data_IF_906488465151
#
_entry.id   IF_906488465151
#
_cell.length_a   1.000
_cell.length_b   1.000
_cell.length_c   1.000
_cell.angle_alpha   90.00
_cell.angle_beta   90.00
_cell.angle_gamma   90.00
#
_symmetry.space_group_name_H-M   'P 1'
#
loop_
_entity.id
_entity.type
_entity.pdbx_description
1 polymer ?
#
# COMPACT_ATOMS: atom_id res chain seq x y z
N UNK A 1 39.62 -20.95 -32.85
CA UNK A 1 40.15 -19.45 -32.70
C UNK A 1 39.27 -18.37 -33.07
N UNK A 2 38.09 -18.58 -32.92
CA UNK A 2 36.51 -18.12 -33.24
C UNK A 2 35.61 -17.97 -32.57
N UNK A 3 36.22 -18.22 -30.80
CA UNK A 3 35.04 -18.05 -30.11
C UNK A 3 35.49 -16.55 -29.13
N UNK A 4 36.66 -16.29 -29.60
CA UNK A 4 37.23 -14.88 -28.56
C UNK A 4 37.02 -13.45 -29.40
N UNK A 5 36.58 -13.38 -30.20
CA UNK A 5 36.37 -12.05 -30.98
C UNK A 5 34.73 -12.14 -30.74
N UNK A 6 34.09 -12.20 -30.14
CA UNK A 6 32.60 -11.14 -29.98
C UNK A 6 32.16 -11.22 -29.04
N UNK A 7 33.54 -10.55 -28.22
CA UNK A 7 33.40 -9.67 -26.59
C UNK A 7 33.67 -8.55 -26.93
N UNK A 8 34.37 -8.08 -27.58
CA UNK A 8 35.14 -6.54 -28.05
C UNK A 8 34.55 -5.62 -28.94
N UNK A 9 32.74 -5.84 -28.68
CA UNK A 9 32.21 -4.86 -29.48
C UNK A 9 31.49 -4.40 -27.98
N UNK A 10 31.83 -2.71 -27.67
CA UNK A 10 31.41 -2.00 -27.16
C UNK A 10 29.43 -1.98 -26.70
N UNK A 11 29.14 -2.27 -27.79
CA UNK A 11 27.49 -2.44 -27.37
C UNK A 11 27.38 -3.74 -26.86
N UNK A 12 27.84 -4.59 -26.97
CA UNK A 12 27.54 -6.35 -26.25
C UNK A 12 27.55 -5.94 -24.30
N UNK A 13 28.64 -5.53 -24.74
CA UNK A 13 29.33 -5.36 -23.11
C UNK A 13 28.13 -4.22 -22.70
N UNK A 14 28.24 -3.01 -22.65
CA UNK A 14 26.96 -2.55 -22.79
C UNK A 14 25.35 -2.69 -22.26
N UNK A 15 24.90 -4.05 -23.24
CA UNK A 15 23.74 -4.34 -23.56
C UNK A 15 23.83 -5.22 -22.21
N UNK A 16 24.84 -6.17 -21.68
CA UNK A 16 24.79 -6.86 -20.80
C UNK A 16 25.05 -6.10 -19.63
N UNK A 17 25.78 -4.86 -18.87
CA UNK A 17 25.76 -4.40 -18.33
C UNK A 17 24.97 -3.44 -17.37
N UNK A 18 24.27 -2.87 -18.73
CA UNK A 18 22.82 -1.92 -18.84
C UNK A 18 21.83 -2.92 -17.61
N UNK A 19 20.99 -4.45 -17.92
CA UNK A 19 20.23 -5.28 -17.29
C UNK A 19 21.22 -5.69 -15.99
N UNK A 20 22.61 -6.01 -15.80
CA UNK A 20 23.28 -6.29 -14.45
C UNK A 20 23.18 -5.09 -13.46
N UNK A 21 23.77 -4.12 -14.04
CA UNK A 21 23.18 -2.66 -12.91
C UNK A 21 21.97 -2.29 -12.43
N UNK A 22 21.25 -2.73 -13.59
CA UNK A 22 20.01 -2.09 -12.89
C UNK A 22 19.07 -3.35 -12.08
N UNK A 23 19.69 -5.03 -12.22
CA UNK A 23 18.96 -5.70 -11.37
C UNK A 23 19.83 -5.55 -10.31
N UNK A 24 21.04 -5.05 -9.72
CA UNK A 24 21.99 -4.71 -8.67
C UNK A 24 21.40 -3.82 -7.99
N UNK A 25 21.33 -2.48 -8.88
CA UNK A 25 20.21 -1.41 -8.18
C UNK A 25 18.98 -2.14 -7.26
N UNK A 26 18.35 -2.89 -8.18
CA UNK A 26 16.92 -3.64 -7.73
C UNK A 26 16.88 -4.06 -6.42
N UNK A 27 18.05 -5.16 -6.25
CA UNK A 27 18.23 -6.16 -5.25
C UNK A 27 18.70 -5.24 -4.49
N UNK A 28 19.32 -4.01 -4.09
CA UNK A 28 19.68 -3.07 -3.19
C UNK A 28 18.31 -2.03 -2.34
N UNK A 29 17.56 -2.04 -3.38
CA UNK A 29 16.20 -1.57 -3.06
C UNK A 29 15.06 -2.47 -2.50
N UNK A 30 15.17 -3.52 -2.94
CA UNK A 30 14.41 -4.87 -2.47
C UNK A 30 14.47 -4.77 -1.15
N UNK A 31 15.65 -5.49 -0.82
CA UNK A 31 16.29 -5.62 0.85
C UNK A 31 15.91 -4.56 1.63
N UNK A 32 16.16 -3.51 1.78
CA UNK A 32 15.60 -2.28 2.45
C UNK A 32 13.74 -2.44 2.67
N UNK A 33 13.19 -2.62 1.83
CA UNK A 33 11.92 -2.20 1.19
C UNK A 33 11.48 -3.77 1.61
N UNK A 34 11.85 -5.24 1.83
CA UNK A 34 11.27 -6.44 2.18
C UNK A 34 11.84 -5.98 3.93
N UNK A 35 12.58 -5.35 4.10
CA UNK A 35 12.56 -5.35 6.03
C UNK A 35 11.61 -4.20 6.37
N UNK A 36 11.18 -3.12 5.58
CA UNK A 36 10.43 -2.16 6.23
C UNK A 36 8.76 -3.06 6.03
N UNK A 37 8.57 -3.52 4.99
CA UNK A 37 7.48 -4.45 5.07
C UNK A 37 7.31 -5.66 6.52
N UNK A 38 8.29 -6.10 6.71
CA UNK A 38 8.61 -7.26 7.67
C UNK A 38 8.50 -6.18 8.68
N UNK A 39 8.90 -5.14 9.09
CA UNK A 39 8.43 -4.48 10.35
C UNK A 39 8.26 -3.43 10.69
N UNK A 40 7.03 -3.16 9.43
CA UNK A 40 5.40 -2.38 9.64
C UNK A 40 4.70 -3.21 10.07
N UNK A 41 4.73 -4.69 10.01
CA UNK A 41 3.77 -5.73 10.38
C UNK A 41 3.46 -5.68 11.65
N UNK A 42 4.93 -5.68 12.03
CA UNK A 42 5.28 -6.06 13.71
C UNK A 42 4.97 -5.23 14.20
N UNK A 43 5.43 -3.55 13.75
CA UNK A 43 4.62 -2.43 14.54
C UNK A 43 3.51 -2.40 14.52
N UNK A 44 2.64 -2.87 13.54
CA UNK A 44 1.26 -3.05 13.49
C UNK A 44 0.18 -3.51 14.74
N UNK A 45 0.69 -4.77 14.59
CA UNK A 45 0.72 -5.82 15.81
C UNK A 45 0.95 -5.09 17.07
N UNK A 46 1.99 -4.85 17.61
CA UNK A 46 2.74 -4.06 18.68
C UNK A 46 1.70 -3.04 19.18
N UNK A 47 1.20 -2.11 17.81
CA UNK A 47 0.28 -0.94 18.02
C UNK A 47 -1.37 -1.18 18.15
N UNK A 48 -1.63 -2.47 17.93
CA UNK A 48 -3.03 -2.99 18.41
C UNK A 48 -3.04 -3.61 19.75
N UNK A 49 -1.80 -4.02 20.45
CA UNK A 49 -1.90 -4.49 21.92
C UNK A 49 -1.72 -3.21 22.84
N UNK A 50 -1.08 -2.14 21.85
CA UNK A 50 -1.35 -0.53 23.09
C UNK A 50 -2.57 -0.37 23.02
N UNK A 51 -3.78 -0.53 21.97
CA UNK A 51 -4.77 -0.01 21.53
C UNK A 51 -5.62 -1.29 22.55
N UNK A 52 -5.39 -2.21 22.38
CA UNK A 52 -6.19 -2.96 23.40
C UNK A 52 -6.16 -2.83 24.98
N UNK A 53 -5.10 -2.49 25.19
CA UNK A 53 -5.07 -1.61 26.62
C UNK A 53 -5.74 -0.47 27.14
N UNK A 54 -6.19 0.26 26.20
CA UNK A 54 -7.28 1.04 26.64
C UNK A 54 -6.52 2.16 27.28
N UNK A 55 -5.03 2.58 27.56
CA UNK A 55 -4.72 3.62 28.18
C UNK A 55 -5.07 4.78 28.06
N UNK A 56 -5.76 5.28 26.82
CA UNK A 56 -6.41 6.28 26.72
C UNK A 56 -7.71 6.40 27.09
N UNK A 57 -8.05 5.95 27.51
CA UNK A 57 -9.81 5.63 28.13
C UNK A 57 -10.78 4.79 27.01
N UNK A 58 -11.72 4.64 26.62
CA UNK A 58 -12.79 4.20 25.91
C UNK A 58 -12.87 5.11 24.50
N UNK A 59 -12.12 6.39 24.31
CA UNK A 59 -12.13 7.11 23.20
C UNK A 59 -12.12 6.53 22.12
N UNK A 60 -13.28 6.74 21.08
CA UNK A 60 -12.60 6.21 19.86
C UNK A 60 -11.54 6.82 19.41
N UNK A 61 -10.33 6.24 18.50
CA UNK A 61 -9.25 6.85 17.67
C UNK A 61 -9.86 6.88 16.47
N UNK A 62 -9.32 7.60 15.57
CA UNK A 62 -9.19 7.54 14.25
C UNK A 62 -7.75 7.43 13.87
N UNK A 63 -7.71 6.67 13.10
CA UNK A 63 -6.32 6.77 12.58
C UNK A 63 -6.27 6.73 10.35
N UNK A 64 -5.02 7.20 10.73
CA UNK A 64 -4.71 7.64 9.31
C UNK A 64 -3.40 7.46 8.51
N UNK A 65 -2.88 6.61 7.91
CA UNK A 65 -1.56 6.23 7.60
C UNK A 65 -1.19 6.19 5.81
N UNK A 66 -0.16 6.54 5.59
CA UNK A 66 0.36 6.63 3.92
C UNK A 66 1.25 5.70 3.76
N UNK A 67 1.56 5.10 2.31
CA UNK A 67 2.73 4.11 2.16
C UNK A 67 2.40 3.05 3.48
N UNK A 68 3.83 2.60 4.07
CA UNK A 68 4.09 1.79 4.84
C UNK A 68 3.05 2.04 5.95
N UNK A 69 2.80 3.47 6.60
CA UNK A 69 2.12 3.70 7.73
C UNK A 69 1.02 3.47 7.69
N UNK A 70 0.52 3.42 6.06
CA UNK A 70 -1.08 2.54 6.34
C UNK A 70 -1.02 1.28 6.18
N UNK A 71 0.14 0.44 5.66
CA UNK A 71 0.22 -1.10 6.08
C UNK A 71 0.44 -1.53 7.50
N UNK A 72 1.06 -0.40 8.27
CA UNK A 72 1.11 -1.00 9.53
C UNK A 72 -0.44 -0.87 10.27
N UNK A 73 -1.06 0.22 9.67
CA UNK A 73 -2.59 0.26 10.44
C UNK A 73 -3.58 -0.78 9.79
N UNK A 74 -3.34 -1.30 8.47
CA UNK A 74 -4.09 -2.33 8.03
C UNK A 74 -3.29 -3.62 9.64
N UNK A 75 -2.53 -4.02 9.17
CA UNK A 75 -1.84 -5.20 10.11
C UNK A 75 -2.30 -5.05 11.69
N UNK A 76 -2.47 -3.69 12.02
CA UNK A 76 -3.13 -3.00 13.34
C UNK A 76 -4.53 -3.93 13.21
N UNK A 77 -5.04 -3.43 12.40
CA UNK A 77 -6.77 -4.06 12.39
C UNK A 77 -6.86 -5.43 12.46
N UNK A 78 -6.15 -5.96 11.65
CA UNK A 78 -6.32 -7.63 11.45
C UNK A 78 -5.80 -8.25 12.98
N UNK A 79 -4.90 -7.47 13.61
CA UNK A 79 -4.45 -8.72 15.08
C UNK A 79 -5.85 -8.06 15.65
N UNK A 80 -6.33 -6.23 15.61
CA UNK A 80 -7.70 -6.38 16.55
C UNK A 80 -8.55 -7.17 16.25
N UNK A 81 -8.78 -7.63 15.03
CA UNK A 81 -10.14 -8.01 14.35
C UNK A 81 -10.14 -9.46 14.99
N UNK A 82 -9.32 -10.04 15.70
CA UNK A 82 -8.51 -11.82 15.81
C UNK A 82 -9.14 -11.40 17.38
N UNK A 83 -8.92 -10.60 18.08
CA UNK A 83 -8.54 -10.11 19.80
C UNK A 83 -10.47 -9.67 20.61
N UNK A 84 -10.33 -10.60 21.23
CA UNK A 84 -12.03 -10.03 21.87
C UNK A 84 -11.88 -9.11 22.48
N UNK A 85 -12.85 -8.25 22.17
CA UNK A 85 -13.64 -7.17 23.04
C UNK A 85 -12.89 -5.17 22.07
N UNK A 86 -12.48 -5.88 21.07
CA UNK A 86 -11.79 -4.73 20.28
C UNK A 86 -12.57 -3.94 19.16
N UNK A 87 -14.08 -4.18 19.54
CA UNK A 87 -14.70 -3.72 18.88
C UNK A 87 -14.95 -1.89 19.17
N UNK A 88 -15.42 -1.06 18.22
CA UNK A 88 -15.22 0.06 18.68
C UNK A 88 -14.09 1.28 19.14
N UNK A 89 -13.24 0.36 19.31
CA UNK A 89 -11.48 0.73 19.55
C UNK A 89 -11.35 1.99 18.23
N UNK A 90 -12.02 1.53 17.46
CA UNK A 90 -11.44 2.85 15.88
C UNK A 90 -12.61 2.92 15.59
N UNK A 91 -12.98 4.21 15.38
CA UNK A 91 -14.12 5.12 14.75
C UNK A 91 -13.71 5.11 12.79
N UNK A 92 -13.08 5.69 12.50
CA UNK A 92 -12.91 5.99 11.50
C UNK A 92 -10.61 5.20 11.02
N UNK A 93 -10.57 4.75 9.43
CA UNK A 93 -9.39 4.31 9.35
C UNK A 93 -8.80 5.00 7.94
N UNK A 94 -8.17 5.62 7.39
CA UNK A 94 -7.58 6.75 6.35
C UNK A 94 -6.46 5.47 5.79
N UNK A 95 -5.65 5.07 4.69
CA UNK A 95 -5.31 4.19 4.12
C UNK A 95 -5.03 4.23 2.75
N UNK A 96 -3.98 5.45 2.67
CA UNK A 96 -3.89 5.97 1.11
C UNK A 96 -2.21 5.25 0.66
N UNK A 97 -2.52 4.73 0.23
CA UNK A 97 -1.59 4.06 -0.97
C UNK A 97 -0.99 3.02 -0.31
N UNK A 98 -2.18 2.20 0.68
CA UNK A 98 -1.13 1.04 0.65
C UNK A 98 -1.10 -0.51 0.57
N UNK A 99 0.65 -0.83 0.59
CA UNK A 99 1.22 -1.84 0.02
C UNK A 99 0.73 -3.03 1.06
N UNK A 100 -0.24 -3.01 0.81
CA UNK A 100 -1.22 -4.42 1.35
C UNK A 100 -2.15 -5.07 0.18
N UNK A 101 -2.51 -6.34 0.12
CA UNK A 101 -3.46 -7.27 -0.48
C UNK A 101 -4.89 -6.99 -0.58
N UNK A 102 -5.35 -6.45 -1.56
CA UNK A 102 -6.79 -6.30 -1.44
C UNK A 102 -7.59 -7.13 -2.00
N UNK A 103 -7.22 -8.69 -1.04
CA UNK A 103 -8.25 -9.96 -0.79
C UNK A 103 -9.38 -9.54 -0.28
N UNK A 104 -10.29 -9.60 -0.48
CA UNK A 104 -11.95 -9.17 0.13
C UNK A 104 -11.98 -9.88 1.73
N UNK A 105 -11.64 -11.37 1.66
CA UNK A 105 -11.27 -12.08 2.16
C UNK A 105 -10.60 -11.35 3.79
N UNK A 106 -9.83 -10.83 3.42
CA UNK A 106 -8.42 -10.30 4.67
C UNK A 106 -9.15 -9.29 5.55
N UNK A 107 -9.78 -8.11 4.64
CA UNK A 107 -10.43 -6.56 4.74
C UNK A 107 -11.82 -7.13 6.00
N UNK A 108 -12.57 -7.79 5.18
CA UNK A 108 -13.84 -8.11 5.60
C UNK A 108 -13.69 -8.41 7.47
N UNK A 109 -12.98 -9.04 8.01
CA UNK A 109 -12.76 -8.65 9.19
C UNK A 109 -12.97 -7.61 10.23
N UNK A 110 -11.84 -6.46 9.31
CA UNK A 110 -11.61 -5.16 9.75
C UNK A 110 -13.01 -4.33 9.92
N UNK A 111 -13.84 -4.33 9.48
CA UNK A 111 -15.09 -3.80 9.54
C UNK A 111 -16.17 -4.32 10.62
N UNK A 112 -15.57 -5.44 11.70
CA UNK A 112 -16.15 -5.32 12.91
C UNK A 112 -15.41 -5.11 13.71
N UNK A 113 -14.37 -4.00 13.80
CA UNK A 113 -13.67 -3.84 14.49
C UNK A 113 -13.69 -2.29 14.38
N UNK A 114 -13.64 -1.77 13.38
CA UNK A 114 -13.91 -0.43 12.61
C UNK A 114 -15.51 -0.24 12.57
N UNK A 115 -15.91 0.84 13.47
CA UNK A 115 -17.03 1.50 13.62
C UNK A 115 -17.61 2.16 12.87
N UNK A 116 -17.11 2.81 12.34
CA UNK A 116 -17.11 4.59 11.23
C UNK A 116 -17.31 3.68 9.98
N UNK A 117 -16.31 4.33 9.20
CA UNK A 117 -15.48 4.31 8.34
C UNK A 117 -13.84 3.40 7.93
N UNK A 118 -13.95 2.78 7.04
CA UNK A 118 -13.06 2.31 5.91
C UNK A 118 -12.65 3.01 4.76
N UNK A 119 -11.29 3.79 4.91
CA UNK A 119 -11.16 4.63 3.42
C UNK A 119 -9.93 4.13 2.91
N UNK A 120 -9.90 3.51 1.83
CA UNK A 120 -9.35 3.15 0.69
C UNK A 120 -8.29 4.20 -0.44
N UNK A 121 -7.47 5.08 0.05
CA UNK A 121 -6.96 5.96 -1.16
C UNK A 121 -6.13 5.24 -1.81
N UNK A 122 -6.43 4.86 -3.47
CA UNK A 122 -5.22 4.31 -4.27
C UNK A 122 -4.87 5.36 -5.01
N UNK A 123 -3.86 5.05 -5.48
CA UNK A 123 -3.38 5.76 -7.02
C UNK A 123 -2.95 4.33 -7.93
N UNK A 124 -3.56 4.78 -8.88
CA UNK A 124 -3.12 3.67 -9.98
C UNK A 124 -1.88 3.58 -10.75
N UNK A 125 -1.33 5.30 -10.72
CA UNK A 125 -0.17 5.46 -11.18
C UNK A 125 0.82 5.59 -10.09
N UNK A 126 0.97 4.54 -9.24
CA UNK A 126 2.26 4.60 -8.42
C UNK A 126 3.22 3.42 -8.74
N UNK A 127 4.21 3.90 -9.46
CA UNK A 127 5.35 3.29 -10.09
C UNK A 127 6.10 2.56 -9.17
N UNK A 128 6.32 3.45 -8.00
CA UNK A 128 7.01 1.90 -6.92
C UNK A 128 6.42 0.94 -6.54
N UNK A 129 4.80 1.02 -6.35
CA UNK A 129 4.26 -0.20 -5.77
C UNK A 129 4.10 -1.39 -7.26
N UNK A 130 3.69 -0.71 -8.60
CA UNK A 130 3.64 -1.22 -9.45
C UNK A 130 5.24 -2.42 -10.08
N UNK A 131 6.23 -1.02 -9.66
CA UNK A 131 7.46 -2.00 -9.93
C UNK A 131 8.08 -2.96 -8.75
N UNK A 132 7.42 -2.69 -7.74
CA UNK A 132 7.51 -3.77 -6.69
C UNK A 132 6.38 -5.60 -6.71
N UNK A 133 5.51 -4.68 -6.80
CA UNK A 133 4.65 -5.89 -7.39
C UNK A 133 4.81 -6.68 -8.44
N UNK A 134 5.53 -6.20 -9.36
CA UNK A 134 6.33 -6.66 -10.91
C UNK A 134 6.66 -7.49 -10.61
N UNK A 135 8.10 -7.29 -9.82
CA UNK A 135 8.97 -8.37 -9.64
C UNK A 135 8.26 -9.77 -8.58
N UNK A 136 7.58 -9.26 -7.84
CA UNK A 136 7.02 -10.42 -6.99
C UNK A 136 5.76 -11.24 -8.10
N UNK A 137 6.22 -12.19 -8.67
CA UNK A 137 5.71 -12.82 -9.87
C UNK A 137 4.10 -13.11 -9.39
N UNK A 138 3.33 -13.17 -8.47
CA UNK A 138 2.04 -13.29 -7.88
C UNK A 138 0.96 -12.01 -8.55
N UNK A 139 -0.08 -12.69 -9.33
CA UNK A 139 -0.77 -11.76 -10.03
C UNK A 139 -1.82 -11.44 -8.11
N UNK A 140 -1.50 -10.69 -7.30
CA UNK A 140 -1.75 -9.94 -5.93
C UNK A 140 -2.37 -8.76 -6.40
N UNK A 141 -4.14 -9.28 -5.97
CA UNK A 141 -4.60 -7.54 -6.26
C UNK A 141 -4.15 -6.63 -4.82
N UNK A 142 -3.96 -4.94 -5.26
CA UNK A 142 -2.71 -4.44 -4.14
C UNK A 142 -4.06 -3.12 -4.03
N UNK A 143 -4.31 -3.11 -2.50
CA UNK A 143 -5.30 -2.00 -1.93
C UNK A 143 -4.59 -0.81 -2.21
N UNK A 144 -3.62 -0.51 -2.50
CA UNK A 144 -2.52 0.51 -2.61
C UNK A 144 -3.05 1.16 -4.26
N UNK A 145 -3.19 0.14 -5.51
CA UNK A 145 -2.98 0.23 -6.72
C UNK A 145 -4.60 0.38 -7.64
N UNK A 146 -5.52 -0.37 -6.85
CA UNK A 146 -7.20 -0.43 -7.38
C UNK A 146 -7.97 -0.35 -6.11
N UNK A 147 -9.33 -0.40 -6.00
CA UNK A 147 -9.88 -0.28 -5.28
C UNK A 147 -10.34 -1.85 -4.50
N UNK A 148 -10.56 -1.98 -3.39
CA UNK A 148 -11.22 -3.28 -2.58
C UNK A 148 -12.76 -3.40 -2.94
N UNK A 149 -13.26 -4.57 -3.21
CA UNK A 149 -14.31 -4.59 -3.76
C UNK A 149 -15.33 -5.41 -2.59
N UNK A 150 -15.21 -4.50 -1.45
CA UNK A 150 -16.03 -5.27 -0.11
C UNK A 150 -17.43 -4.51 -0.10
N UNK A 151 -17.99 -5.80 0.07
CA UNK A 151 -20.10 -5.25 -0.36
C UNK A 151 -19.95 -4.65 1.43
N UNK A 152 -19.81 -3.74 2.17
CA UNK A 152 -19.87 -3.27 3.25
C UNK A 152 -20.07 -1.69 2.76
N UNK A 153 -21.65 -1.04 3.62
CA UNK A 153 -21.35 0.55 3.61
C UNK A 153 -20.02 1.09 4.21
N UNK A 154 -19.39 0.69 5.03
CA UNK A 154 -18.22 1.06 5.56
C UNK A 154 -16.75 1.44 4.92
N UNK A 155 -16.65 0.53 3.57
CA UNK A 155 -15.65 0.66 2.61
C UNK A 155 -16.21 1.65 1.97
N UNK A 156 -15.22 2.63 2.10
CA UNK A 156 -15.10 4.09 0.95
C UNK A 156 -13.70 3.48 0.13
N UNK A 157 -13.86 3.57 -1.21
CA UNK A 157 -12.63 3.66 -1.89
C UNK A 157 -12.68 5.01 -2.80
N UNK A 158 -11.29 5.60 -2.38
CA UNK A 158 -11.14 7.01 -3.30
C UNK A 158 -9.87 6.88 -4.07
N UNK A 159 -10.25 7.06 -5.70
CA UNK A 159 -9.23 7.25 -6.26
C UNK A 159 -7.95 8.69 -6.41
N UNK A 160 -7.02 8.86 -6.15
CA UNK A 160 -6.06 10.18 -5.94
C UNK A 160 -4.80 10.19 -6.89
N UNK A 161 -5.25 9.39 -7.98
CA UNK A 161 -4.21 9.27 -9.29
C UNK A 161 -4.37 10.68 -9.66
N UNK A 162 -5.57 11.09 -9.97
CA UNK A 162 -5.58 12.89 -10.22
C UNK A 162 -5.25 13.95 -9.19
N UNK A 163 -4.68 13.37 -8.07
CA UNK A 163 -4.19 14.29 -7.28
C UNK A 163 -2.58 14.21 -7.22
N UNK A 164 -2.25 13.31 -7.32
CA UNK A 164 -0.94 12.65 -7.29
C UNK A 164 -0.18 13.07 -8.75
N UNK A 165 -0.66 12.99 -9.68
CA UNK A 165 -0.52 13.81 -11.11
C UNK A 165 -0.39 14.78 -11.33
N UNK A 166 0.83 15.49 -11.30
CA UNK A 166 0.88 16.68 -11.98
C UNK A 166 1.77 16.60 -13.10
N UNK A 167 1.53 17.01 -14.27
CA UNK A 167 2.04 17.94 -14.91
C UNK A 167 1.72 19.29 -14.63
N UNK A 168 1.98 20.67 -14.94
CA UNK A 168 1.27 22.02 -15.15
C UNK A 168 0.16 21.97 -15.77
N UNK A 169 -1.19 21.87 -15.60
CA UNK A 169 -2.51 22.73 -16.39
C UNK A 169 -3.05 23.50 -15.13
N UNK A 170 -3.09 25.24 -15.63
CA UNK A 170 -3.89 25.94 -14.89
C UNK A 170 -5.08 26.37 -16.09
N UNK A 171 -6.13 24.87 -15.61
CA UNK A 171 -7.29 25.08 -15.64
C UNK A 171 -8.12 24.71 -14.78
N UNK A 172 -8.46 25.17 -13.50
CA UNK A 172 -10.10 25.09 -13.16
C UNK A 172 -10.74 25.74 -14.32
N UNK A 173 -11.53 24.63 -14.60
CA UNK A 173 -13.00 25.02 -15.38
C UNK A 173 -14.28 23.83 -14.76
N UNK A 174 -14.51 24.78 -13.65
CA UNK A 174 -16.36 24.65 -13.07
C UNK A 174 -16.64 24.48 -14.56
N UNK A 175 -17.32 23.92 -14.90
CA UNK A 175 -18.72 23.24 -15.54
C UNK A 175 -19.14 22.75 -15.07
N UNK A 176 -19.95 23.39 -14.05
CA UNK A 176 -21.13 22.62 -13.18
C UNK A 176 -22.35 23.26 -14.30
N UNK A 177 -22.91 21.81 -15.23
CA UNK A 177 -23.72 22.45 -16.24
C UNK A 177 -25.25 22.07 -15.23
N UNK A 178 -25.84 23.08 -14.74
CA UNK A 178 -27.29 22.92 -13.65
C UNK A 178 -27.69 24.61 -14.34
N UNK A 179 -28.54 24.56 -15.08
CA UNK A 179 -29.89 25.30 -15.38
C UNK A 179 -29.51 25.83 -17.06
#
# INVERSE_FOLDING_TARGET
VTVSFLLSSPGIVAALTWPASLITVASVIDNPWGVCLSRSAEVGKHLAHILLRRQQGRRPVTLIGFSLGARVLYFCLQELAQEAGAEGIIEDVVLLGAPVEGDVKKWKPLTRVVAGRIINGYCRGDWLLSFVYRSSSVKLSVAGLQPVDLDDRRMVNVDLSSVVGVPYSPFCNTSMSLT
#
